data_IF_166101624620
#
_entry.id   IF_166101624620
#
_cell.length_a   1.000
_cell.length_b   1.000
_cell.length_c   1.000
_cell.angle_alpha   90.00
_cell.angle_beta   90.00
_cell.angle_gamma   90.00
#
_symmetry.space_group_name_H-M   'P 1'
#
loop_
_entity.id
_entity.type
_entity.pdbx_description
1 polymer ?
#
# COMPACT_ATOMS: atom_id res chain seq x y z
N UNK A 1 15.11 -3.75 -22.33
CA UNK A 1 15.06 -2.32 -22.17
C UNK A 1 15.41 -2.25 -20.70
N UNK A 2 15.91 -1.95 -19.81
CA UNK A 2 16.01 -1.83 -18.33
C UNK A 2 16.07 -0.13 -17.89
N UNK A 3 15.93 0.75 -18.74
CA UNK A 3 15.89 2.41 -18.89
C UNK A 3 14.31 2.40 -18.36
N UNK A 4 13.71 1.91 -19.78
CA UNK A 4 12.20 2.15 -20.20
C UNK A 4 11.71 1.43 -18.67
N UNK A 5 12.11 0.24 -18.49
CA UNK A 5 11.57 0.01 -17.31
C UNK A 5 11.76 0.17 -16.11
N UNK A 6 12.63 0.92 -15.93
CA UNK A 6 12.82 1.81 -14.49
C UNK A 6 12.03 2.60 -14.75
N UNK A 7 11.90 3.54 -15.34
CA UNK A 7 11.03 4.96 -15.51
C UNK A 7 9.66 4.25 -15.53
N UNK A 8 8.91 3.30 -16.18
CA UNK A 8 7.68 2.56 -16.57
C UNK A 8 7.24 2.14 -14.74
N UNK A 9 8.58 2.06 -14.44
CA UNK A 9 8.56 1.26 -12.65
C UNK A 9 7.37 1.84 -11.48
N UNK A 10 6.78 1.25 -10.98
CA UNK A 10 5.85 2.09 -9.69
C UNK A 10 6.16 0.99 -8.36
N UNK A 11 6.45 1.34 -7.67
CA UNK A 11 6.59 0.66 -6.38
C UNK A 11 5.83 1.54 -5.20
N UNK A 12 4.95 1.04 -4.44
CA UNK A 12 4.60 1.91 -3.61
C UNK A 12 4.70 0.95 -2.04
N UNK A 13 5.22 1.94 -0.92
CA UNK A 13 5.42 1.35 -0.03
C UNK A 13 4.06 1.88 1.52
N UNK A 14 2.87 1.22 1.70
CA UNK A 14 1.71 1.62 2.14
C UNK A 14 1.76 0.83 3.91
N UNK A 15 2.15 2.01 4.42
CA UNK A 15 1.76 2.09 6.27
C UNK A 15 0.12 1.84 6.76
N UNK A 16 -0.28 0.96 7.03
CA UNK A 16 -1.23 0.47 7.37
C UNK A 16 -1.95 0.93 9.30
N UNK A 17 -2.74 1.87 9.15
CA UNK A 17 -2.87 2.49 10.75
C UNK A 17 -4.47 2.88 10.44
N UNK A 18 -4.71 3.07 11.86
CA UNK A 18 -6.02 2.79 11.87
C UNK A 18 -7.00 3.79 11.21
N UNK A 19 -7.88 3.58 10.44
CA UNK A 19 -8.38 4.82 9.68
C UNK A 19 -7.65 5.53 8.46
N UNK A 20 -6.32 5.74 8.47
CA UNK A 20 -5.22 5.72 8.25
C UNK A 20 -4.22 5.16 7.16
N UNK A 21 -3.62 5.83 5.82
CA UNK A 21 -2.56 5.06 4.91
C UNK A 21 -1.99 6.05 4.70
N UNK A 22 -0.13 6.04 5.46
CA UNK A 22 0.35 6.67 4.65
C UNK A 22 1.70 6.04 3.54
N UNK A 23 1.67 6.55 2.36
CA UNK A 23 2.14 6.28 1.21
C UNK A 23 3.22 6.91 0.38
N UNK A 24 4.12 5.65 0.58
CA UNK A 24 5.69 6.20 -0.36
C UNK A 24 5.42 5.60 -1.82
N UNK A 25 5.51 6.73 -2.70
CA UNK A 25 6.20 6.16 -4.18
C UNK A 25 8.08 6.20 -3.74
N UNK A 26 7.87 4.76 -4.15
CA UNK A 26 9.71 4.55 -3.74
C UNK A 26 10.56 5.50 -4.80
N UNK A 27 9.88 5.33 -6.58
CA UNK A 27 10.97 5.68 -7.28
C UNK A 27 10.70 7.27 -7.66
N UNK A 28 10.03 8.27 -6.87
CA UNK A 28 9.92 9.74 -6.57
C UNK A 28 10.26 10.25 -5.62
N UNK A 29 9.92 9.58 -4.49
CA UNK A 29 10.40 9.89 -3.26
C UNK A 29 9.08 10.19 -2.20
N UNK A 30 7.78 10.73 -3.43
CA UNK A 30 6.86 11.46 -3.00
C UNK A 30 6.16 10.33 -1.99
N UNK A 31 5.27 11.19 -0.44
CA UNK A 31 5.08 10.43 0.08
C UNK A 31 3.55 11.32 0.51
N UNK A 32 2.66 10.50 0.59
CA UNK A 32 0.96 11.09 0.99
C UNK A 32 0.53 10.61 2.56
N UNK A 33 0.19 11.35 3.04
CA UNK A 33 -0.71 10.90 4.37
C UNK A 33 -1.71 10.75 4.38
N UNK A 34 -2.81 10.10 4.20
CA UNK A 34 -4.16 10.04 4.13
C UNK A 34 -5.19 9.58 4.59
N UNK A 35 -6.11 10.27 5.62
CA UNK A 35 -7.18 10.06 6.43
C UNK A 35 -8.35 9.50 5.64
N UNK A 36 -9.08 8.57 6.47
CA UNK A 36 -10.08 8.00 5.93
C UNK A 36 -11.35 9.27 5.78
N UNK A 37 -12.26 9.08 4.86
CA UNK A 37 -13.37 9.69 5.30
C UNK A 37 -14.64 9.19 5.87
N UNK A 38 -14.80 7.97 5.41
CA UNK A 38 -15.65 6.59 6.56
C UNK A 38 -14.58 6.09 6.98
N UNK A 39 -14.88 5.34 8.36
CA UNK A 39 -13.73 4.68 9.46
C UNK A 39 -13.67 3.57 8.27
N UNK A 40 -12.50 2.71 8.31
CA UNK A 40 -11.97 1.54 8.10
C UNK A 40 -12.25 0.59 8.59
N UNK A 41 -11.36 1.06 9.87
CA UNK A 41 -11.09 0.00 11.18
C UNK A 41 -12.19 0.09 12.44
N UNK A 42 -12.24 -1.50 12.44
CA UNK A 42 -13.24 -1.70 13.30
C UNK A 42 -12.52 -2.01 14.68
N UNK A 43 -13.38 -2.27 15.47
CA UNK A 43 -12.70 -2.96 16.92
C UNK A 43 -11.55 -4.00 16.92
N UNK A 44 -11.77 -5.07 15.97
CA UNK A 44 -11.27 -6.20 15.58
C UNK A 44 -10.21 -6.10 14.56
N UNK A 45 -10.55 -5.59 14.04
CA UNK A 45 -9.85 -5.56 12.22
C UNK A 45 -9.36 -3.84 12.18
N UNK A 46 -7.76 -3.67 11.82
CA UNK A 46 -7.69 -2.72 11.28
C UNK A 46 -8.42 -2.25 10.01
N UNK A 47 -8.08 -3.12 9.28
CA UNK A 47 -9.72 -3.18 8.30
C UNK A 47 -10.74 -3.99 7.90
N UNK A 48 -11.50 -3.40 8.38
CA UNK A 48 -12.80 -3.97 8.57
C UNK A 48 -14.03 -3.89 7.64
N UNK A 49 -13.54 -2.49 7.19
CA UNK A 49 -14.29 -1.94 5.70
C UNK A 49 -13.93 -1.61 4.37
N UNK A 50 -14.16 -2.17 3.55
CA UNK A 50 -13.81 -2.13 1.93
C UNK A 50 -13.84 -1.34 1.40
N UNK A 51 -14.93 -0.64 1.74
CA UNK A 51 -15.05 0.75 0.59
C UNK A 51 -14.39 1.95 1.08
N UNK A 52 -14.43 2.54 2.25
CA UNK A 52 -13.39 3.42 2.67
C UNK A 52 -12.45 2.87 2.99
N UNK A 53 -11.80 1.87 3.26
CA UNK A 53 -10.16 1.50 2.70
C UNK A 53 -10.03 1.73 1.44
N UNK A 54 -10.38 1.25 0.18
CA UNK A 54 -10.39 1.39 -0.88
C UNK A 54 -10.45 2.98 -1.36
N UNK A 55 -11.40 3.44 -1.19
CA UNK A 55 -11.31 4.99 -1.21
C UNK A 55 -9.93 5.82 -0.87
N UNK A 56 -9.68 5.40 0.23
CA UNK A 56 -8.89 6.22 1.29
C UNK A 56 -7.12 5.81 0.27
N UNK A 57 -7.38 4.54 0.30
CA UNK A 57 -6.36 4.22 -0.61
C UNK A 57 -5.92 4.62 -1.97
N UNK A 58 -7.06 4.45 -2.84
CA UNK A 58 -7.29 5.48 -4.29
C UNK A 58 -6.56 6.78 -3.99
N UNK A 59 -6.83 7.85 -3.10
CA UNK A 59 -6.73 8.80 -2.97
C UNK A 59 -5.37 9.38 -2.71
N UNK A 60 -5.04 7.92 -1.98
CA UNK A 60 -3.31 8.27 -1.71
C UNK A 60 -2.15 8.03 -2.62
N UNK A 61 -2.74 6.85 -3.44
CA UNK A 61 -2.45 6.19 -4.84
C UNK A 61 -2.08 7.62 -5.40
N UNK A 62 -3.33 8.51 -5.57
CA UNK A 62 -3.66 9.07 -6.55
C UNK A 62 -2.70 10.70 -6.22
N UNK A 63 -2.37 10.76 -5.05
CA UNK A 63 -1.67 12.02 -4.37
C UNK A 63 -0.36 11.88 -4.76
N UNK A 64 0.15 10.64 -4.67
CA UNK A 64 1.83 9.66 -4.72
C UNK A 64 2.01 9.96 -6.22
N UNK A 65 1.18 9.83 -7.45
CA UNK A 65 1.77 9.58 -8.71
C UNK A 65 2.44 10.70 -9.63
N UNK A 66 4.08 10.99 -9.35
CA UNK A 66 4.07 11.65 -10.24
C UNK A 66 3.86 11.13 -11.77
N UNK A 67 4.29 12.14 -12.76
CA UNK A 67 4.08 12.84 -13.91
C UNK A 67 4.24 11.02 -14.88
N UNK A 68 5.02 10.56 -15.14
CA UNK A 68 5.32 9.02 -15.57
C UNK A 68 4.90 8.12 -15.20
N UNK A 69 4.67 7.91 -14.20
CA UNK A 69 4.25 6.62 -13.67
C UNK A 69 3.27 6.41 -13.57
N UNK A 70 1.94 7.43 -14.32
CA UNK A 70 0.83 6.81 -14.67
C UNK A 70 0.65 5.57 -15.86
N UNK A 71 1.83 5.57 -16.68
CA UNK A 71 1.91 4.55 -17.53
C UNK A 71 1.80 3.16 -16.59
N UNK A 72 2.44 3.17 -15.69
CA UNK A 72 2.20 1.83 -14.82
C UNK A 72 1.47 1.90 -13.77
N UNK A 73 0.92 0.56 -13.27
CA UNK A 73 -0.07 0.29 -12.07
C UNK A 73 1.02 -0.12 -10.82
N UNK A 74 1.06 0.79 -9.63
CA UNK A 74 2.23 0.04 -8.59
C UNK A 74 2.00 -1.27 -7.97
N UNK A 75 2.85 -2.16 -7.70
CA UNK A 75 3.43 -2.50 -6.78
C UNK A 75 3.36 -2.50 -5.41
N UNK A 76 2.47 -2.75 -4.95
CA UNK A 76 2.02 -2.42 -3.11
C UNK A 76 3.03 -2.95 -2.32
N UNK A 77 3.97 -2.86 -1.59
CA UNK A 77 4.03 -3.37 0.10
C UNK A 77 3.04 -2.66 1.04
N UNK A 78 1.98 -3.95 1.19
CA UNK A 78 1.14 -3.10 2.70
C UNK A 78 2.05 -3.88 3.79
N UNK A 79 2.13 -2.89 4.80
CA UNK A 79 2.86 -2.89 6.05
C UNK A 79 1.90 -2.23 7.09
N UNK A 80 0.76 -3.49 7.51
CA UNK A 80 0.28 -3.08 8.97
C UNK A 80 0.24 -2.85 9.95
N UNK A 81 0.83 -1.71 10.55
CA UNK A 81 2.06 -1.22 11.82
C UNK A 81 0.74 -1.15 12.96
N UNK A 82 -0.46 -1.38 13.23
CA UNK A 82 -1.13 -1.56 14.35
C UNK A 82 -2.21 -2.75 14.45
N UNK A 83 -2.41 -3.33 15.68
CA UNK A 83 -3.22 -4.71 15.60
C UNK A 83 -3.31 -5.33 15.37
N UNK A 84 -1.61 -5.80 15.14
CA UNK A 84 -1.20 -6.99 14.47
C UNK A 84 -0.03 -7.91 15.67
N UNK A 85 -0.61 -7.98 17.10
CA UNK A 85 -0.24 -8.80 18.01
C UNK A 85 -0.42 -10.08 17.63
N UNK A 86 0.31 -11.03 17.27
CA UNK A 86 0.27 -12.76 17.30
C UNK A 86 0.21 -12.85 15.72
N UNK A 87 0.47 -11.89 14.80
CA UNK A 87 0.68 -12.34 13.49
C UNK A 87 -0.85 -11.71 12.73
N UNK A 88 -1.24 -12.02 11.61
CA UNK A 88 -2.06 -11.35 10.75
C UNK A 88 -2.73 -13.02 10.85
N UNK A 89 -4.04 -12.80 10.58
CA UNK A 89 -5.37 -14.06 10.51
C UNK A 89 -5.32 -14.01 8.80
N UNK A 90 -5.32 -15.15 8.21
CA UNK A 90 -5.60 -15.95 7.06
C UNK A 90 -6.72 -14.26 6.14
N UNK A 91 -7.66 -13.71 6.89
CA UNK A 91 -8.75 -13.20 7.02
C UNK A 91 -7.87 -11.85 6.74
N UNK A 92 -7.61 -11.39 7.62
CA UNK A 92 -6.61 -9.54 7.50
C UNK A 92 -5.57 -10.15 6.50
N UNK A 93 -5.16 -10.96 5.88
CA UNK A 93 -4.27 -10.58 4.89
C UNK A 93 -5.23 -10.97 3.53
N UNK A 94 -5.59 -11.47 3.07
CA UNK A 94 -6.79 -11.44 1.99
C UNK A 94 -7.68 -10.07 1.87
N UNK A 95 -7.82 -9.01 3.01
CA UNK A 95 -8.64 -8.05 3.03
C UNK A 95 -6.88 -6.90 2.30
N UNK A 96 -6.24 -7.04 3.16
CA UNK A 96 -5.36 -6.31 2.60
C UNK A 96 -4.59 -6.49 1.17
N UNK A 97 -4.55 -7.43 0.59
CA UNK A 97 -4.63 -8.20 -0.78
C UNK A 97 -5.36 -7.21 -1.53
N UNK A 98 -6.90 -7.28 -0.97
CA UNK A 98 -7.99 -7.02 -1.89
C UNK A 98 -8.20 -5.13 -2.00
N UNK A 99 -7.72 -4.90 -0.75
CA UNK A 99 -7.79 -2.93 -0.98
C UNK A 99 -6.49 -2.50 -1.88
N UNK A 100 -5.68 -2.67 -1.97
CA UNK A 100 -4.54 -2.86 -2.82
C UNK A 100 -5.03 -3.17 -4.19
N UNK A 101 -5.23 -4.40 -4.63
CA UNK A 101 -6.05 -4.33 -5.51
C UNK A 101 -7.27 -3.16 -6.18
N UNK A 102 -8.00 -3.43 -5.68
CA UNK A 102 -9.17 -2.38 -5.26
C UNK A 102 -9.02 -0.98 -5.49
N UNK A 103 -7.67 -0.60 -5.14
CA UNK A 103 -7.47 0.98 -5.47
C UNK A 103 -6.42 1.08 -6.42
N UNK A 104 -6.14 -0.10 -6.99
CA UNK A 104 -5.10 0.07 -8.16
C UNK A 104 -3.81 -0.27 -8.34
N UNK A 105 -3.47 -1.14 -7.87
CA UNK A 105 -1.97 -2.12 -7.86
C UNK A 105 -2.54 -3.18 -8.25
N UNK A 106 -1.13 -2.88 -9.24
CA UNK A 106 -1.41 -4.71 -10.09
C UNK A 106 -0.93 -5.73 -9.46
N UNK A 107 -0.32 -5.55 -8.59
CA UNK A 107 0.36 -6.78 -7.42
C UNK A 107 0.46 -6.16 -5.73
N UNK A 108 0.43 -7.03 -5.08
CA UNK A 108 0.50 -6.32 -3.30
C UNK A 108 1.48 -7.79 -2.51
N UNK A 109 2.13 -7.32 -1.95
CA UNK A 109 2.76 -8.22 -0.62
C UNK A 109 2.37 -7.88 0.41
N UNK A 110 2.60 -8.46 1.33
CA UNK A 110 2.00 -8.05 2.76
C UNK A 110 3.58 -8.04 3.72
N UNK A 111 3.88 -7.08 4.57
CA UNK A 111 5.02 -7.23 5.20
C UNK A 111 4.71 -7.11 6.47
N UNK A 112 4.98 -7.78 7.72
CA UNK A 112 4.76 -7.92 9.07
C UNK A 112 6.24 -7.85 9.68
N UNK A 113 6.73 -6.84 10.41
CA UNK A 113 7.94 -5.78 11.12
C UNK A 113 8.13 -4.79 10.92
N UNK A 114 9.43 -4.98 11.38
CA UNK A 114 10.21 -3.69 11.05
C UNK A 114 9.88 -2.33 9.68
N UNK A 115 10.19 -1.25 10.35
CA UNK A 115 9.89 -0.56 8.85
C UNK A 115 10.85 -0.65 8.46
N UNK A 116 10.47 -0.46 6.68
CA UNK A 116 11.51 -1.19 5.36
C UNK A 116 11.83 0.36 4.86
N UNK A 117 13.17 0.14 4.43
CA UNK A 117 13.59 1.47 3.86
C UNK A 117 13.21 1.00 2.61
N UNK A 118 13.67 1.91 1.83
CA UNK A 118 13.41 2.01 0.14
C UNK A 118 14.19 1.15 -0.83
N UNK A 119 14.97 0.34 -0.69
CA UNK A 119 15.79 -1.42 -0.77
C UNK A 119 15.40 -2.26 -0.39
N UNK A 120 15.01 -2.28 0.71
CA UNK A 120 13.65 -3.08 1.65
C UNK A 120 12.41 -3.78 0.85
N UNK A 121 11.72 -2.27 0.65
CA UNK A 121 10.30 -2.06 -0.22
C UNK A 121 10.66 -2.71 -1.57
N UNK A 122 11.58 -2.07 -2.28
CA UNK A 122 11.87 -3.03 -3.57
C UNK A 122 11.96 -4.45 -3.52
N UNK A 123 13.08 -4.91 -2.96
CA UNK A 123 13.23 -6.19 -2.89
C UNK A 123 11.92 -7.23 -2.20
N UNK A 124 10.81 -6.42 -1.64
CA UNK A 124 9.89 -7.01 -1.15
C UNK A 124 8.67 -7.34 -2.47
N UNK A 125 8.69 -5.75 -3.22
CA UNK A 125 7.63 -5.77 -4.74
C UNK A 125 8.22 -6.47 -5.69
N UNK A 126 9.56 -6.99 -5.51
CA UNK A 126 10.47 -8.02 -6.42
C UNK A 126 9.74 -9.40 -6.52
N UNK A 127 9.35 -9.52 -5.14
CA UNK A 127 9.44 -10.81 -5.24
C UNK A 127 7.48 -11.44 -5.00
N UNK A 128 6.99 -10.31 -5.19
CA UNK A 128 5.61 -10.38 -4.80
C UNK A 128 4.64 -10.99 -5.99
#
# INVERSE_FOLDING_TARGET
MSFLRGILRSTVYVRVLPNRFVVRHVESGRTATVDARETFTTKRLLVGEYGPAVDTLQRAFAEVKPGIAYLSDPIAVMHPIAMVEGGLSGVEHRILYEIAEGAGARRATIWVGVELDDDAVRQKANAA
#
